data_IF_901548929679
#
_entry.id   IF_901548929679
#
_cell.length_a   1.000
_cell.length_b   1.000
_cell.length_c   1.000
_cell.angle_alpha   90.00
_cell.angle_beta   90.00
_cell.angle_gamma   90.00
#
_symmetry.space_group_name_H-M   'P 1'
#
loop_
_entity.id
_entity.type
_entity.pdbx_description
1 polymer ?
#
# COMPACT_ATOMS: atom_id res chain seq x y z
N UNK A 1 0.91 -28.99 -18.36
CA UNK A 1 -0.01 -27.51 -18.22
C UNK A 1 0.76 -26.39 -16.68
N UNK A 2 1.59 -26.25 -16.94
CA UNK A 2 2.66 -25.27 -16.08
C UNK A 2 1.26 -24.04 -15.65
N UNK A 3 0.93 -24.42 -14.43
CA UNK A 3 0.07 -23.10 -13.67
C UNK A 3 1.19 -21.69 -13.87
N UNK A 4 0.65 -20.97 -14.08
CA UNK A 4 1.41 -19.60 -14.66
C UNK A 4 1.03 -19.61 -12.51
N UNK A 5 2.65 -19.66 -12.12
CA UNK A 5 2.09 -19.34 -10.36
C UNK A 5 2.30 -17.51 -10.57
N UNK A 6 2.10 -16.92 -11.21
CA UNK A 6 1.65 -15.27 -10.88
C UNK A 6 2.49 -14.86 -9.22
N UNK A 7 3.32 -14.54 -9.24
CA UNK A 7 3.76 -14.18 -7.39
C UNK A 7 3.23 -13.06 -7.18
N UNK A 8 2.25 -13.07 -6.57
CA UNK A 8 1.32 -11.88 -6.01
C UNK A 8 2.40 -11.13 -4.67
N UNK A 9 2.92 -10.41 -5.00
CA UNK A 9 3.31 -10.22 -3.45
C UNK A 9 2.48 -8.83 -2.72
N UNK A 10 3.09 -8.91 -1.33
CA UNK A 10 2.06 -7.73 -0.69
C UNK A 10 3.72 -7.22 0.22
N UNK A 11 4.18 -6.04 0.02
CA UNK A 11 5.44 -5.60 0.91
C UNK A 11 5.09 -4.52 1.82
N UNK A 12 5.78 -4.33 2.68
CA UNK A 12 5.56 -3.16 3.53
C UNK A 12 6.68 -2.72 3.51
N UNK A 13 6.18 -1.00 2.85
CA UNK A 13 6.73 0.16 2.71
C UNK A 13 6.72 1.12 3.69
N UNK A 14 7.81 1.59 3.79
CA UNK A 14 8.28 2.93 4.58
C UNK A 14 7.61 4.02 4.27
N UNK A 15 7.29 5.08 4.49
CA UNK A 15 6.87 5.84 4.49
C UNK A 15 7.98 6.98 3.58
N UNK A 16 7.49 7.83 2.64
CA UNK A 16 8.01 8.97 1.75
C UNK A 16 7.57 10.15 2.43
N UNK A 17 7.98 11.21 1.42
CA UNK A 17 6.90 12.48 1.98
C UNK A 17 5.91 12.50 1.27
N UNK A 18 6.09 11.55 0.04
CA UNK A 18 4.52 11.74 -0.63
C UNK A 18 3.60 10.47 0.39
N UNK A 19 3.99 9.70 1.08
CA UNK A 19 3.28 8.81 1.82
C UNK A 19 2.67 9.52 3.13
N UNK A 20 3.61 10.08 3.75
CA UNK A 20 3.13 11.01 4.80
C UNK A 20 2.15 11.84 4.72
N UNK A 21 2.56 12.52 3.65
CA UNK A 21 0.65 13.37 3.09
C UNK A 21 0.07 12.94 2.77
N UNK A 22 -0.23 11.98 2.31
CA UNK A 22 -1.20 11.37 1.66
C UNK A 22 -1.81 11.05 3.47
N UNK A 23 -1.31 9.75 4.11
CA UNK A 23 -1.82 9.96 5.07
C UNK A 23 -2.04 10.55 6.37
N UNK A 24 -1.37 12.00 5.98
CA UNK A 24 -2.74 12.94 6.68
C UNK A 24 -3.61 13.40 6.38
N UNK A 25 -3.74 13.41 4.94
CA UNK A 25 -5.15 13.84 4.69
C UNK A 25 -5.87 12.58 4.53
N UNK A 26 -5.23 11.15 4.32
CA UNK A 26 -6.98 10.05 4.89
C UNK A 26 -6.77 10.06 6.54
N UNK A 27 -6.53 11.14 7.31
CA UNK A 27 -6.54 10.62 8.80
C UNK A 27 -7.70 12.05 8.99
N UNK A 28 -7.38 13.14 8.53
CA UNK A 28 -8.51 14.16 7.88
C UNK A 28 -9.72 13.41 8.02
N UNK A 29 -10.48 12.93 6.95
CA UNK A 29 -10.89 11.91 6.06
C UNK A 29 -12.08 11.46 7.00
N UNK A 30 -10.82 10.71 7.98
CA UNK A 30 -11.14 9.68 8.98
C UNK A 30 -11.38 8.36 7.91
N UNK A 31 -10.87 8.19 7.09
CA UNK A 31 -10.53 6.54 6.22
C UNK A 31 -9.53 5.95 6.58
N UNK A 32 -10.28 4.76 6.81
CA UNK A 32 -9.18 3.22 7.23
C UNK A 32 -8.61 2.59 6.03
N UNK A 33 -9.14 2.98 5.04
CA UNK A 33 -8.39 2.19 4.00
C UNK A 33 -8.74 2.89 2.89
N UNK A 34 -7.17 3.23 2.41
CA UNK A 34 -7.40 3.59 1.04
C UNK A 34 -6.40 3.08 -0.35
N UNK A 35 -6.61 2.74 -1.39
CA UNK A 35 -5.88 1.97 -2.13
C UNK A 35 -5.34 3.35 -4.05
N UNK A 36 -4.50 3.29 -4.34
CA UNK A 36 -4.27 3.95 -5.05
C UNK A 36 -3.19 3.46 -5.92
N UNK A 37 -3.53 3.25 -7.67
CA UNK A 37 -2.73 2.56 -8.08
C UNK A 37 -1.63 3.38 -8.77
N UNK A 38 -0.51 2.91 -8.59
CA UNK A 38 1.38 3.15 -8.76
C UNK A 38 1.89 2.91 -9.64
N UNK A 39 2.60 3.25 -10.68
CA UNK A 39 3.43 2.46 -11.66
C UNK A 39 4.84 2.79 -10.93
N UNK A 40 5.43 1.21 -10.72
CA UNK A 40 6.57 2.00 -10.29
C UNK A 40 7.69 1.00 -11.64
N UNK A 41 9.04 1.98 -11.61
CA UNK A 41 10.00 2.14 -12.90
C UNK A 41 10.89 0.64 -12.18
N UNK A 42 11.46 -0.32 -13.01
CA UNK A 42 11.84 -1.56 -12.40
C UNK A 42 13.39 -1.41 -13.74
N UNK A 43 13.52 -0.18 -14.19
CA UNK A 43 14.25 -0.70 -15.28
C UNK A 43 14.24 -0.63 -16.44
N UNK A 44 15.32 -0.67 -17.37
CA UNK A 44 14.87 -1.22 -19.09
C UNK A 44 13.11 -0.71 -19.53
N UNK A 45 13.31 0.73 -19.35
CA UNK A 45 12.06 1.11 -19.63
C UNK A 45 10.85 -0.06 -19.40
N UNK A 46 10.25 -0.74 -18.37
CA UNK A 46 10.06 -1.45 -17.67
C UNK A 46 8.97 -0.67 -16.53
N UNK A 47 7.60 -0.54 -16.61
CA UNK A 47 6.80 -0.07 -15.57
C UNK A 47 6.26 -1.15 -15.54
N UNK A 48 5.86 -1.27 -14.37
CA UNK A 48 5.26 -1.99 -13.20
C UNK A 48 4.22 -2.08 -12.70
N UNK A 49 2.78 -2.29 -12.15
CA UNK A 49 1.53 -2.09 -12.39
C UNK A 49 1.63 -2.15 -10.50
N UNK A 50 1.40 -1.49 -10.13
CA UNK A 50 1.19 -1.54 -8.43
C UNK A 50 0.41 -1.13 -7.84
N UNK A 51 -0.13 -1.56 -6.48
CA UNK A 51 -1.18 -0.64 -6.16
C UNK A 51 -0.70 -0.08 -4.74
N UNK A 52 -0.37 1.24 -4.63
CA UNK A 52 -0.13 1.60 -2.76
C UNK A 52 -1.41 1.29 -1.99
N UNK A 53 -1.54 0.65 -1.00
CA UNK A 53 -2.25 0.72 0.20
C UNK A 53 -2.46 1.10 1.34
N UNK A 54 -3.03 2.36 1.60
CA UNK A 54 -3.07 2.70 3.15
C UNK A 54 -3.61 2.05 4.37
N UNK A 55 -3.46 1.50 5.55
CA UNK A 55 -4.38 0.82 6.19
C UNK A 55 -4.13 1.67 7.49
N UNK A 56 -4.83 1.85 8.19
CA UNK A 56 -5.14 2.74 9.66
C UNK A 56 -4.93 1.54 10.51
N UNK A 57 -4.30 1.59 11.74
CA UNK A 57 -4.12 0.70 12.90
C UNK A 57 -5.01 0.75 13.62
N UNK A 58 -5.86 -0.05 14.41
CA UNK A 58 -6.75 -0.26 15.12
C UNK A 58 -6.58 0.51 16.28
N UNK A 59 -4.84 0.16 16.93
CA UNK A 59 -4.71 0.49 18.01
C UNK A 59 -3.54 1.22 18.03
N UNK A 60 -3.79 2.87 17.26
CA UNK A 60 -2.59 3.66 17.14
C UNK A 60 -2.83 4.58 18.06
N UNK A 61 -1.73 4.45 19.01
CA UNK A 61 -1.30 5.63 20.04
C UNK A 61 -0.61 7.07 19.53
N UNK A 62 -0.28 6.99 18.23
CA UNK A 62 -0.61 8.25 17.57
C UNK A 62 -1.46 8.98 16.75
N UNK A 63 -0.97 10.33 16.67
CA UNK A 63 -2.22 11.10 16.61
C UNK A 63 -1.83 11.88 14.77
N UNK A 64 -1.14 11.41 13.99
CA UNK A 64 -0.14 11.78 12.75
C UNK A 64 -0.12 10.50 11.71
N UNK A 65 0.42 10.79 10.65
CA UNK A 65 0.26 9.65 9.92
C UNK A 65 1.35 8.52 10.00
N UNK A 66 1.70 7.96 11.48
CA UNK A 66 1.93 6.79 11.97
C UNK A 66 1.10 6.19 12.37
N UNK A 67 0.03 6.29 12.33
CA UNK A 67 -1.63 5.37 12.22
C UNK A 67 -1.46 4.85 11.08
N UNK A 68 -1.21 5.03 9.68
CA UNK A 68 -1.13 4.20 8.46
C UNK A 68 0.00 3.61 9.03
N UNK A 69 -0.01 2.23 7.81
CA UNK A 69 0.92 1.43 7.76
C UNK A 69 0.76 1.67 5.97
N UNK A 70 1.51 1.22 5.09
CA UNK A 70 1.65 1.29 3.90
C UNK A 70 2.20 -0.09 3.43
N UNK A 71 1.48 -0.46 1.90
CA UNK A 71 1.75 -1.64 1.88
C UNK A 71 1.93 -1.92 -0.36
N UNK A 72 2.87 -2.01 -0.56
CA UNK A 72 3.28 -2.15 -2.00
C UNK A 72 2.32 -3.63 -2.81
N UNK A 73 1.70 -3.65 -3.61
CA UNK A 73 1.42 -5.08 -4.49
C UNK A 73 0.83 -4.72 -5.70
N UNK A 74 1.34 -6.00 -6.45
CA UNK A 74 0.94 -6.21 -7.82
C UNK A 74 -0.63 -6.91 -7.80
N UNK A 75 -1.53 -7.22 -7.13
CA UNK A 75 -2.87 -7.41 -7.48
C UNK A 75 -4.23 -6.08 -6.60
N UNK A 76 -5.08 -6.78 -6.90
CA UNK A 76 -6.31 -6.31 -6.79
C UNK A 76 -6.42 -5.96 -4.65
N UNK A 77 -6.57 -6.02 -4.29
CA UNK A 77 -7.11 -5.34 -2.83
C UNK A 77 -7.78 -6.79 -1.61
N UNK A 78 -8.11 -7.36 -2.68
CA UNK A 78 -8.26 -8.97 -1.93
C UNK A 78 -7.55 -10.36 -1.45
N UNK A 79 -6.25 -9.74 -1.55
CA UNK A 79 -4.78 -10.30 -1.24
C UNK A 79 -4.82 -9.73 0.61
N UNK A 80 -4.91 -8.78 0.96
CA UNK A 80 -4.31 -8.10 2.44
C UNK A 80 -5.08 -8.36 3.14
N UNK A 81 -6.15 -9.71 3.25
CA UNK A 81 -6.34 -10.20 4.63
C UNK A 81 -5.45 -11.06 5.27
N UNK A 82 -4.18 -11.33 4.92
CA UNK A 82 -2.98 -12.33 5.59
C UNK A 82 -2.05 -11.30 6.10
N UNK A 83 -2.16 -9.80 6.18
CA UNK A 83 -1.09 -9.27 6.69
C UNK A 83 -1.87 -8.36 8.06
N UNK A 84 -2.15 -9.17 8.77
CA UNK A 84 -2.63 -8.95 10.43
C UNK A 84 -2.04 -7.41 10.97
#
# INVERSE_FOLDING_TARGET
>A
MISQRGLSYVVPKGMQTSEKAQAKRLLQQDQDRYETDRKIYLGKNEWHETTLIYRRKEDAEHDDHRQYSVFMTNRGSGHLVEYG
#
